data_IF_800394815204
#
_entry.id   IF_800394815204
#
_cell.length_a   1.000
_cell.length_b   1.000
_cell.length_c   1.000
_cell.angle_alpha   90.00
_cell.angle_beta   90.00
_cell.angle_gamma   90.00
#
_symmetry.space_group_name_H-M   'P 1'
#
loop_
_entity.id
_entity.type
_entity.pdbx_description
1 polymer ?
#
# COMPACT_ATOMS: atom_id res chain seq x y z
N UNK A 1 14.63 -7.56 -23.28
CA UNK A 1 15.99 -6.80 -22.95
C UNK A 1 15.76 -5.68 -22.07
N UNK A 2 15.41 -4.77 -22.62
CA UNK A 2 14.87 -3.44 -21.61
C UNK A 2 14.03 -3.81 -20.26
N UNK A 3 12.99 -4.46 -20.90
CA UNK A 3 12.12 -4.55 -19.83
C UNK A 3 12.24 -5.49 -18.42
N UNK A 4 13.00 -6.84 -18.67
CA UNK A 4 13.65 -7.29 -17.96
C UNK A 4 14.90 -6.79 -17.24
N UNK A 5 15.44 -5.52 -17.36
CA UNK A 5 16.39 -4.74 -16.69
C UNK A 5 15.69 -3.85 -16.23
N UNK A 6 14.61 -3.46 -16.64
CA UNK A 6 13.48 -2.61 -15.62
C UNK A 6 12.71 -2.89 -14.19
N UNK A 7 12.06 -4.38 -14.67
CA UNK A 7 12.00 -5.28 -13.79
C UNK A 7 13.20 -5.32 -12.54
N UNK A 8 14.35 -6.40 -13.13
CA UNK A 8 15.21 -6.25 -11.93
C UNK A 8 15.88 -5.02 -10.70
N UNK A 9 15.97 -3.87 -11.58
CA UNK A 9 16.35 -2.77 -10.90
C UNK A 9 15.52 -1.92 -10.36
N UNK A 10 13.89 -2.31 -9.93
CA UNK A 10 13.39 -1.45 -9.40
C UNK A 10 12.74 -2.04 -8.37
N UNK A 11 12.85 -2.85 -8.05
CA UNK A 11 12.74 -4.10 -6.82
C UNK A 11 12.89 -3.42 -5.77
N UNK A 12 14.19 -2.38 -4.93
CA UNK A 12 14.21 -2.34 -4.08
C UNK A 12 14.03 -0.89 -4.02
N UNK A 13 13.26 0.09 -3.37
CA UNK A 13 12.65 1.78 -3.60
C UNK A 13 13.25 2.32 -2.29
N UNK A 14 14.78 3.49 -2.66
CA UNK A 14 14.23 4.30 -1.30
C UNK A 14 13.32 5.67 -1.10
N UNK A 15 13.27 6.22 -0.35
CA UNK A 15 12.44 7.13 -0.17
C UNK A 15 12.49 7.94 -1.48
N UNK A 16 14.06 8.87 -2.09
CA UNK A 16 14.28 9.11 -2.84
C UNK A 16 13.69 8.66 -4.30
N UNK A 17 13.67 7.33 -4.44
CA UNK A 17 13.57 6.91 -5.81
C UNK A 17 11.67 6.79 -5.87
N UNK A 18 11.07 6.60 -4.89
CA UNK A 18 9.73 6.40 -4.27
C UNK A 18 9.05 7.57 -4.50
N UNK A 19 9.46 8.65 -4.07
CA UNK A 19 8.70 10.14 -4.18
C UNK A 19 9.46 11.22 -5.13
N UNK A 20 10.48 10.92 -6.03
CA UNK A 20 10.92 11.72 -7.23
C UNK A 20 11.41 10.94 -8.18
N UNK A 21 11.29 9.45 -8.05
CA UNK A 21 11.64 9.12 -9.20
C UNK A 21 10.92 7.98 -9.74
N UNK A 22 10.92 7.83 -11.40
CA UNK A 22 10.45 6.72 -11.97
C UNK A 22 8.36 7.30 -11.67
N UNK A 23 8.34 8.70 -11.89
CA UNK A 23 6.35 9.07 -11.90
C UNK A 23 6.10 8.66 -13.15
N UNK A 24 5.12 8.55 -13.14
CA UNK A 24 4.11 8.71 -14.71
C UNK A 24 2.80 9.28 -14.41
N UNK A 25 2.11 10.08 -15.23
CA UNK A 25 1.24 10.46 -15.34
C UNK A 25 0.29 9.59 -15.72
N UNK A 26 -0.39 9.26 -14.54
CA UNK A 26 -1.56 8.29 -14.47
C UNK A 26 -2.98 8.63 -14.66
N UNK A 27 -3.44 8.80 -15.50
CA UNK A 27 -4.98 9.70 -15.93
C UNK A 27 -6.00 8.35 -15.56
N UNK A 28 -7.37 9.08 -15.30
CA UNK A 28 -8.55 8.05 -14.94
C UNK A 28 -8.55 6.74 -15.97
N UNK A 29 -8.52 6.99 -17.00
CA UNK A 29 -8.72 5.93 -17.90
C UNK A 29 -7.65 5.21 -17.77
N UNK A 30 -6.20 5.48 -17.25
CA UNK A 30 -5.46 4.16 -17.41
C UNK A 30 -5.71 3.40 -15.93
N UNK A 31 -6.08 4.22 -15.26
CA UNK A 31 -7.07 3.55 -13.57
C UNK A 31 -8.19 2.22 -14.02
N UNK A 32 -9.08 3.35 -15.14
CA UNK A 32 -9.96 1.85 -15.56
C UNK A 32 -9.56 0.77 -16.13
N UNK A 33 -8.53 0.98 -17.26
CA UNK A 33 -7.72 -0.06 -17.98
C UNK A 33 -7.09 -0.98 -16.71
N UNK A 34 -6.50 -0.50 -16.17
CA UNK A 34 -5.83 -1.31 -15.07
C UNK A 34 -6.59 -2.12 -14.78
N UNK A 35 -7.51 -1.97 -13.86
CA UNK A 35 -8.53 -2.31 -12.81
C UNK A 35 -9.36 -3.48 -14.08
N UNK A 36 -10.04 -2.84 -14.97
CA UNK A 36 -10.33 -4.53 -16.42
C UNK A 36 -9.35 -5.74 -16.37
N UNK A 37 -7.97 -5.14 -16.57
CA UNK A 37 -7.00 -6.07 -17.02
C UNK A 37 -6.97 -6.89 -16.12
N UNK A 38 -6.97 -6.39 -14.60
CA UNK A 38 -6.39 -7.13 -13.43
C UNK A 38 -8.47 -8.54 -13.35
N UNK A 39 -9.35 -7.59 -13.10
CA UNK A 39 -10.84 -8.71 -13.20
C UNK A 39 -10.59 -9.16 -14.48
N UNK A 40 -10.08 -9.29 -15.46
CA UNK A 40 -9.84 -9.89 -16.35
C UNK A 40 -9.42 -10.95 -16.30
N UNK A 41 -7.82 -10.77 -15.68
CA UNK A 41 -7.03 -12.14 -15.12
C UNK A 41 -7.57 -12.85 -14.66
N UNK A 42 -8.18 -12.33 -13.31
CA UNK A 42 -8.44 -13.01 -12.53
C UNK A 42 -10.22 -13.74 -12.83
N UNK A 43 -10.78 -13.81 -13.84
CA UNK A 43 -12.04 -13.91 -13.79
C UNK A 43 -13.04 -13.33 -13.54
N UNK A 44 -12.88 -12.50 -12.84
CA UNK A 44 -13.87 -10.69 -11.97
C UNK A 44 -14.46 -10.31 -12.73
N UNK A 45 -16.07 -9.96 -12.01
CA UNK A 45 -16.79 -8.82 -12.62
C UNK A 45 -15.44 -7.52 -12.25
N UNK A 46 -15.64 -6.53 -13.48
CA UNK A 46 -15.09 -5.29 -13.40
C UNK A 46 -15.73 -4.50 -11.98
N UNK A 47 -15.30 -4.31 -11.27
CA UNK A 47 -16.12 -3.61 -9.99
C UNK A 47 -16.43 -1.79 -10.61
N UNK A 48 -17.41 -1.37 -9.91
CA UNK A 48 -17.46 -0.37 -9.94
C UNK A 48 -16.87 0.50 -9.50
N UNK A 49 -16.19 2.03 -10.24
CA UNK A 49 -14.98 2.62 -9.84
C UNK A 49 -15.02 4.01 -9.21
N UNK A 50 -15.00 4.33 -8.19
CA UNK A 50 -15.57 5.61 -7.36
C UNK A 50 -14.28 6.24 -6.64
N UNK A 51 -13.64 7.65 -7.22
CA UNK A 51 -13.10 8.48 -6.73
C UNK A 51 -13.12 9.02 -5.09
N UNK A 52 -14.09 8.99 -4.40
CA UNK A 52 -14.25 8.94 -3.30
C UNK A 52 -14.06 7.94 -2.14
N UNK A 53 -12.66 8.38 -1.39
CA UNK A 53 -11.94 7.26 -0.59
C UNK A 53 -11.45 8.15 0.28
N UNK A 54 -11.97 8.10 1.60
CA UNK A 54 -11.39 8.96 3.01
C UNK A 54 -9.65 7.89 2.97
N UNK A 55 -9.75 6.30 2.52
CA UNK A 55 -8.49 6.10 2.65
C UNK A 55 -7.93 6.09 1.65
N UNK A 56 -6.62 5.06 1.45
CA UNK A 56 -5.97 5.07 0.29
C UNK A 56 -6.49 4.19 -1.18
N UNK A 57 -7.05 3.00 -0.48
CA UNK A 57 -8.02 2.30 -1.35
C UNK A 57 -8.98 1.69 -0.57
N UNK A 58 -10.25 1.05 -0.98
CA UNK A 58 -10.68 0.08 -0.13
C UNK A 58 -11.90 -0.20 -1.54
N UNK A 59 -12.26 -1.89 -1.07
CA UNK A 59 -13.08 -2.45 -2.01
C UNK A 59 -13.90 -2.57 -1.12
N UNK A 60 -15.04 -2.09 -0.91
CA UNK A 60 -16.69 -2.22 -0.74
C UNK A 60 -17.36 -3.36 -1.44
N UNK A 61 -17.64 -4.65 -0.83
CA UNK A 61 -18.22 -5.75 -1.26
C UNK A 61 -19.39 -5.48 -1.09
N UNK A 62 -20.77 -5.58 -1.80
CA UNK A 62 -21.83 -6.65 -1.71
C UNK A 62 -22.28 -7.27 -0.90
N UNK A 63 -23.20 -7.47 -0.84
CA UNK A 63 -23.66 -8.60 0.95
C UNK A 63 -23.29 -10.04 -0.05
N UNK A 64 -23.17 -9.81 -1.72
CA UNK A 64 -23.29 -11.01 -2.16
C UNK A 64 -21.70 -11.65 -2.59
N UNK A 65 -20.77 -10.30 -2.86
CA UNK A 65 -19.40 -10.48 -3.60
C UNK A 65 -19.42 -10.12 -4.74
N UNK A 66 -20.87 -10.34 -5.18
CA UNK A 66 -21.03 -10.10 -7.03
C UNK A 66 -20.84 -8.64 -7.61
N UNK A 67 -21.68 -7.52 -6.33
CA UNK A 67 -21.47 -6.30 -6.59
C UNK A 67 -19.90 -5.97 -5.51
N UNK A 68 -18.82 -5.45 -6.53
CA UNK A 68 -17.81 -4.65 -6.15
C UNK A 68 -17.63 -3.30 -6.11
N UNK A 69 -17.32 -2.55 -5.14
CA UNK A 69 -17.02 -1.04 -5.86
C UNK A 69 -15.60 -1.11 -5.39
N UNK A 70 -14.51 -0.10 -6.02
CA UNK A 70 -13.38 0.01 -5.76
C UNK A 70 -13.14 1.71 -5.72
N UNK A 71 -13.44 2.10 -4.34
CA UNK A 71 -12.88 3.32 -4.16
C UNK A 71 -11.50 3.65 -3.78
N UNK A 72 -11.14 4.90 -4.36
CA UNK A 72 -9.64 5.60 -4.53
C UNK A 72 -9.38 6.82 -4.00
N UNK A 73 -8.27 7.39 -3.40
CA UNK A 73 -7.73 8.68 -3.16
C UNK A 73 -6.83 8.87 -4.02
N UNK A 74 -6.62 9.09 -5.08
CA UNK A 74 -5.58 9.29 -6.07
C UNK A 74 -4.51 10.21 -5.20
N UNK A 75 -4.06 11.30 -4.84
CA UNK A 75 -3.98 12.20 -3.70
C UNK A 75 -3.11 11.34 -2.79
N UNK A 76 -3.56 10.79 -1.48
CA UNK A 76 -3.02 9.57 -1.13
C UNK A 76 -2.41 9.06 -1.83
N UNK A 77 -2.71 8.08 -2.46
CA UNK A 77 -1.81 7.40 -3.34
C UNK A 77 -0.51 7.72 -3.82
N UNK A 78 -0.57 8.90 -4.32
CA UNK A 78 0.66 9.94 -5.09
C UNK A 78 1.81 10.19 -3.68
N UNK A 79 0.63 10.81 -2.63
CA UNK A 79 1.57 11.41 -1.47
C UNK A 79 2.24 10.23 -0.92
N UNK A 80 1.94 9.04 -0.83
CA UNK A 80 2.78 7.46 -0.15
C UNK A 80 3.55 6.68 -1.49
N UNK A 81 3.87 7.36 -2.60
CA UNK A 81 4.99 6.91 -3.70
C UNK A 81 4.45 5.73 -4.26
N UNK A 82 2.76 5.74 -4.28
CA UNK A 82 2.19 4.78 -5.32
C UNK A 82 2.31 5.85 -6.24
N UNK A 83 2.79 6.10 -7.72
CA UNK A 83 2.35 7.15 -8.79
C UNK A 83 3.05 6.84 -10.12
N UNK A 84 2.99 5.14 -10.48
CA UNK A 84 3.54 4.64 -11.53
C UNK A 84 2.48 3.65 -12.06
N UNK A 85 2.31 3.27 -13.02
CA UNK A 85 1.64 2.51 -13.31
C UNK A 85 1.52 1.25 -12.69
N UNK A 86 2.83 1.09 -12.51
CA UNK A 86 3.15 -0.59 -11.36
C UNK A 86 2.38 -1.04 -10.53
N UNK A 87 3.25 0.20 -9.62
CA UNK A 87 2.34 0.76 -8.42
C UNK A 87 1.15 0.83 -8.26
N UNK A 88 0.48 1.61 -8.98
CA UNK A 88 -1.12 1.13 -8.97
C UNK A 88 -1.99 -0.29 -9.30
N UNK A 89 -1.18 -0.87 -10.28
CA UNK A 89 -1.47 -2.35 -10.63
C UNK A 89 -1.32 -3.22 -9.45
N UNK A 90 -0.68 -3.13 -8.90
CA UNK A 90 0.10 -3.92 -7.58
C UNK A 90 -1.28 -3.58 -6.80
N UNK A 91 -1.58 -2.10 -6.40
CA UNK A 91 -2.64 -1.56 -5.21
C UNK A 91 -3.85 -2.19 -5.44
N UNK A 92 -4.38 -1.91 -6.69
CA UNK A 92 -5.79 -2.83 -7.49
C UNK A 92 -5.63 -4.21 -7.22
N UNK A 93 -4.31 -4.99 -7.64
CA UNK A 93 -4.88 -6.44 -7.27
C UNK A 93 -4.18 -6.62 -5.89
N UNK A 94 -3.67 -6.34 -5.21
CA UNK A 94 -3.78 -6.42 -3.40
C UNK A 94 -5.39 -6.07 -3.28
N UNK A 95 -6.02 -5.01 -3.28
CA UNK A 95 -7.76 -4.40 -3.40
C UNK A 95 -8.40 -5.83 -3.92
N UNK A 96 -8.08 -6.40 -4.98
CA UNK A 96 -8.61 -6.99 -5.67
C UNK A 96 -8.90 -8.48 -5.22
N UNK A 97 -7.62 -8.82 -4.10
CA UNK A 97 -7.38 -9.75 -3.58
C UNK A 97 -8.22 -10.18 -3.02
N UNK A 98 -8.77 -9.18 -1.96
CA UNK A 98 -9.36 -8.86 -0.49
C UNK A 98 -10.89 -9.65 -0.98
N UNK A 99 -11.38 -9.86 -2.17
CA UNK A 99 -12.39 -10.21 -3.39
C UNK A 99 -12.75 -11.79 -3.24
N UNK A 100 -11.39 -11.52 -4.02
CA UNK A 100 -11.16 -13.82 -4.04
C UNK A 100 -10.39 -14.47 -2.93
N UNK A 101 -10.60 -13.97 -1.95
CA UNK A 101 -10.41 -14.39 -0.84
C UNK A 101 -11.25 -14.29 0.33
N UNK A 102 -12.45 -13.37 0.10
CA UNK A 102 -13.54 -13.37 0.83
C UNK A 102 -14.13 -14.08 1.37
N UNK A 103 -14.58 -15.32 0.95
CA UNK A 103 -15.01 -16.64 2.19
C UNK A 103 -13.78 -17.99 2.12
N UNK A 104 -12.31 -17.65 2.11
CA UNK A 104 -11.66 -18.01 2.38
C UNK A 104 -11.18 -17.71 3.56
N UNK A 105 -10.90 -18.96 4.89
CA UNK A 105 -10.24 -18.44 5.84
C UNK A 105 -9.06 -19.42 6.40
N UNK A 106 -8.60 -18.69 6.67
CA UNK A 106 -6.94 -19.46 6.57
C UNK A 106 -6.67 -20.09 8.12
N UNK A 107 -7.18 -19.34 9.27
CA UNK A 107 -7.26 -19.99 10.43
C UNK A 107 -5.53 -20.35 10.71
N UNK A 108 -4.58 -19.53 10.89
CA UNK A 108 -3.28 -19.76 10.87
C UNK A 108 -2.80 -18.88 11.91
N UNK A 109 -3.75 -17.78 12.37
CA UNK A 109 -3.13 -17.07 13.47
C UNK A 109 -4.55 -16.24 14.04
N UNK A 110 -4.20 -15.64 15.02
CA UNK A 110 -5.33 -15.22 15.89
C UNK A 110 -5.80 -13.70 15.54
N UNK A 111 -5.63 -13.31 14.52
CA UNK A 111 -6.14 -12.22 13.58
C UNK A 111 -6.02 -12.98 11.85
N UNK A 112 -7.37 -12.97 11.94
CA UNK A 112 -7.84 -13.47 10.69
C UNK A 112 -7.39 -12.49 9.48
N UNK A 113 -7.78 -11.56 9.92
CA UNK A 113 -7.45 -9.79 9.08
C UNK A 113 -6.18 -9.77 8.75
N UNK A 114 -5.21 -10.06 9.56
CA UNK A 114 -3.62 -9.76 8.91
C UNK A 114 -3.26 -10.96 8.43
N UNK A 115 -3.53 -12.04 8.39
CA UNK A 115 -3.23 -13.08 7.39
C UNK A 115 -3.87 -13.05 5.68
N UNK A 116 -5.32 -12.71 5.74
CA UNK A 116 -6.16 -11.85 4.75
C UNK A 116 -5.26 -10.56 3.97
N UNK A 117 -4.58 -9.70 4.74
CA UNK A 117 -3.90 -8.50 4.00
C UNK A 117 -2.22 -8.99 3.81
N UNK A 118 -1.65 -10.23 4.30
CA UNK A 118 -0.53 -10.68 3.87
C UNK A 118 -0.94 -11.79 2.56
N UNK A 119 -2.22 -12.19 2.54
CA UNK A 119 -2.25 -13.19 1.46
C UNK A 119 -2.60 -12.33 0.48
N UNK A 120 -3.38 -10.96 0.32
CA UNK A 120 -3.38 -10.32 -0.66
C UNK A 120 -2.03 -9.30 -0.97
N UNK A 121 -1.24 -9.23 -0.11
CA UNK A 121 0.31 -8.75 -0.29
C UNK A 121 1.16 -9.78 -1.29
N UNK A 122 0.88 -11.00 -1.07
CA UNK A 122 0.97 -12.05 -1.81
C UNK A 122 0.87 -12.05 -3.53
N UNK A 123 -0.20 -12.35 -3.21
CA UNK A 123 -0.86 -12.08 -4.26
C UNK A 123 -0.69 -10.86 -5.30
N UNK A 124 -0.12 -10.07 -4.83
CA UNK A 124 0.54 -8.54 -5.50
C UNK A 124 1.91 -8.73 -6.15
N UNK A 125 2.82 -9.86 -5.07
CA UNK A 125 3.50 -10.24 -5.84
C UNK A 125 4.08 -11.11 -6.63
N UNK A 126 3.48 -12.02 -6.49
CA UNK A 126 3.15 -13.43 -8.22
C UNK A 126 2.24 -13.12 -9.34
N UNK A 127 1.16 -11.67 -9.03
CA UNK A 127 1.06 -11.07 -9.92
C UNK A 127 2.20 -10.02 -10.91
N UNK A 128 2.96 -9.59 -10.08
CA UNK A 128 4.09 -8.72 -10.42
C UNK A 128 4.96 -9.81 -11.38
N UNK A 129 5.56 -10.60 -10.77
CA UNK A 129 6.38 -11.54 -11.17
C UNK A 129 6.29 -12.11 -12.69
N UNK A 130 4.90 -12.63 -12.44
CA UNK A 130 3.97 -13.20 -13.99
C UNK A 130 3.79 -11.74 -15.22
N UNK A 131 3.64 -10.78 -14.83
CA UNK A 131 3.80 -9.80 -15.41
C UNK A 131 4.61 -8.27 -15.66
N UNK A 132 5.79 -9.03 -15.31
CA UNK A 132 7.25 -7.93 -15.29
C UNK A 132 6.97 -7.37 -14.54
N UNK A 133 6.15 -6.53 -13.72
CA UNK A 133 5.88 -5.40 -12.69
C UNK A 133 7.40 -5.19 -11.83
N UNK A 134 7.10 -3.60 -11.45
CA UNK A 134 7.71 -3.15 -11.14
C UNK A 134 7.68 -3.38 -9.17
N UNK A 135 7.97 -4.02 -8.20
CA UNK A 135 7.87 -4.06 -6.79
C UNK A 135 8.21 -2.94 -6.23
N UNK A 136 8.89 -1.98 -6.49
CA UNK A 136 9.71 -1.23 -5.35
C UNK A 136 8.93 -0.37 -4.67
N UNK A 137 8.06 0.46 -5.64
CA UNK A 137 7.22 1.48 -4.84
C UNK A 137 5.94 0.89 -4.10
N UNK A 138 5.41 0.02 -4.41
CA UNK A 138 4.24 -0.82 -3.34
C UNK A 138 5.28 -1.24 -2.79
N UNK A 139 5.73 -2.10 -2.21
CA UNK A 139 6.79 -2.40 -1.24
C UNK A 139 7.38 -1.23 -0.45
N UNK A 140 7.79 -0.27 -1.01
CA UNK A 140 8.04 1.33 -0.10
C UNK A 140 7.19 1.50 0.80
N UNK A 141 5.79 1.85 -0.06
CA UNK A 141 4.50 2.48 0.26
C UNK A 141 3.91 1.23 1.57
N UNK A 142 4.36 -0.15 1.58
CA UNK A 142 3.69 -0.87 2.63
C UNK A 142 5.19 -0.85 3.86
N UNK A 143 6.19 -1.04 3.22
CA UNK A 143 7.01 -0.82 4.29
C UNK A 143 6.92 0.82 5.20
N UNK A 144 6.19 1.37 4.76
CA UNK A 144 6.41 3.10 6.12
C UNK A 144 5.09 2.67 6.72
N UNK A 145 4.44 1.39 6.73
CA UNK A 145 2.73 1.31 7.57
C UNK A 145 3.44 0.48 8.55
N UNK A 146 2.81 1.49 10.30
CA UNK A 146 2.97 0.36 11.44
C UNK A 146 1.85 -0.31 11.48
N UNK A 147 2.19 -1.87 12.19
CA UNK A 147 1.16 -2.47 12.73
C UNK A 147 -0.41 -1.83 12.86
N UNK A 148 -1.53 -2.39 13.04
CA UNK A 148 -2.93 -1.62 13.26
C UNK A 148 -3.61 -2.84 13.31
N UNK A 149 -5.18 -2.63 13.78
CA UNK A 149 -6.37 -3.72 13.61
C UNK A 149 -6.61 -4.14 12.39
N UNK A 150 -6.06 -3.74 11.39
CA UNK A 150 -6.57 -4.29 10.32
C UNK A 150 -5.67 -4.97 9.34
N UNK A 151 -3.86 -4.96 10.07
CA UNK A 151 -2.94 -5.16 9.25
C UNK A 151 -1.64 -5.18 10.19
N UNK A 152 -0.42 -6.20 9.67
CA UNK A 152 0.40 -6.71 10.94
C UNK A 152 1.66 -5.33 10.07
N UNK A 153 2.77 -4.92 10.42
CA UNK A 153 3.72 -4.19 10.53
C UNK A 153 4.28 -4.33 8.80
N UNK A 154 4.27 -3.14 8.74
CA UNK A 154 5.12 -3.00 6.93
C UNK A 154 6.30 -4.14 6.30
N UNK A 155 6.96 -4.47 7.85
CA UNK A 155 8.43 -5.03 7.39
C UNK A 155 7.84 -6.42 6.85
N UNK A 156 7.01 -7.06 7.73
CA UNK A 156 6.17 -8.18 7.17
C UNK A 156 5.87 -7.84 5.99
N UNK A 157 4.93 -7.43 5.55
CA UNK A 157 3.94 -6.83 4.40
C UNK A 157 5.27 -6.89 2.90
N UNK A 158 6.15 -5.80 3.32
CA UNK A 158 6.85 -5.79 2.24
C UNK A 158 7.66 -7.39 2.07
N UNK A 159 8.34 -8.06 2.92
CA UNK A 159 8.43 -9.30 2.68
C UNK A 159 7.95 -10.52 2.12
N UNK A 160 6.83 -10.52 2.63
CA UNK A 160 5.34 -11.55 1.88
C UNK A 160 5.23 -10.86 0.22
N UNK A 161 5.44 -9.90 -0.33
CA UNK A 161 5.57 -9.22 -1.67
C UNK A 161 6.45 -10.18 -2.21
N UNK A 162 7.65 -10.12 -1.86
CA UNK A 162 8.85 -10.17 -2.26
C UNK A 162 8.97 -12.24 -2.35
N UNK A 163 8.37 -12.24 -1.10
CA UNK A 163 8.23 -14.21 -1.37
C UNK A 163 7.44 -14.54 -2.15
N UNK A 164 6.75 -13.90 -2.46
CA UNK A 164 5.42 -13.73 -4.00
C UNK A 164 6.05 -14.35 -4.87
N UNK A 165 6.88 -12.70 -5.46
CA UNK A 165 8.00 -12.94 -6.38
C UNK A 165 8.82 -13.47 -6.62
N UNK A 166 9.31 -13.91 -5.71
CA UNK A 166 10.41 -14.85 -5.62
C UNK A 166 10.08 -16.60 -6.42
N UNK A 167 8.65 -17.10 -5.67
CA UNK A 167 8.01 -18.20 -5.91
C UNK A 167 7.46 -18.02 -7.49
N UNK A 168 7.72 -17.65 -8.41
CA UNK A 168 6.83 -17.02 -9.91
C UNK A 168 8.55 -16.78 -10.40
N UNK A 169 8.84 -18.02 -10.97
CA UNK A 169 9.87 -18.02 -11.93
C UNK A 169 10.02 -18.45 -13.48
N UNK A 170 8.83 -17.66 -13.53
CA UNK A 170 8.62 -17.75 -15.44
C UNK A 170 7.57 -19.10 -15.53
N UNK A 171 6.64 -19.42 -14.90
CA UNK A 171 5.73 -20.19 -15.13
C UNK A 171 4.56 -19.55 -15.87
N UNK A 172 3.73 -19.94 -17.14
CA UNK A 172 2.52 -19.10 -17.39
C UNK A 172 1.49 -19.51 -16.06
N UNK A 173 1.32 -18.63 -15.07
CA UNK A 173 0.36 -18.75 -14.44
C UNK A 173 -1.04 -17.99 -14.95
N UNK A 174 -2.02 -18.65 -14.57
CA UNK A 174 -3.52 -17.46 -14.67
C UNK A 174 -3.69 -17.18 -13.36
N UNK A 175 -4.80 -16.68 -13.10
CA UNK A 175 -5.39 -16.37 -11.73
C UNK A 175 -5.84 -17.02 -11.04
N UNK A 176 -6.80 -18.33 -11.34
CA UNK A 176 -7.00 -19.44 -10.26
C UNK A 176 -5.31 -20.11 -9.59
N UNK A 177 -4.55 -20.27 -10.93
CA UNK A 177 -3.06 -20.89 -9.95
C UNK A 177 -2.69 -19.95 -9.13
N UNK A 178 -3.01 -18.41 -9.48
CA UNK A 178 -1.96 -17.49 -8.29
C UNK A 178 -2.89 -17.93 -7.07
N UNK A 179 -4.14 -17.96 -6.82
CA UNK A 179 -4.98 -18.01 -5.51
C UNK A 179 -4.55 -19.60 -4.78
N UNK A 180 -4.30 -20.70 -6.10
CA UNK A 180 -3.88 -21.91 -5.29
C UNK A 180 -2.39 -21.95 -4.74
N UNK A 181 -1.75 -20.89 -5.08
CA UNK A 181 -0.14 -20.92 -4.80
C UNK A 181 -0.43 -19.96 -3.27
N UNK A 182 -1.03 -18.77 -3.36
CA UNK A 182 -1.12 -18.13 -1.89
C UNK A 182 -1.60 -18.87 -1.02
N UNK A 183 -2.79 -19.49 -0.96
CA UNK A 183 -3.64 -20.64 -0.52
C UNK A 183 -2.24 -22.16 -0.06
N UNK A 184 -1.65 -22.39 -0.64
CA UNK A 184 -0.83 -23.26 -0.46
C UNK A 184 0.43 -22.76 0.36
N UNK A 185 0.84 -21.85 0.07
CA UNK A 185 2.21 -21.16 0.32
C UNK A 185 2.02 -20.06 2.02
N UNK A 186 1.00 -19.64 2.26
CA UNK A 186 0.25 -18.96 3.50
C UNK A 186 1.07 -19.90 4.33
N UNK A 187 0.65 -21.26 4.56
CA UNK A 187 0.63 -21.50 5.97
C UNK A 187 2.46 -21.88 6.70
N UNK A 188 2.98 -21.97 5.51
CA UNK A 188 4.66 -22.12 5.36
C UNK A 188 5.14 -20.44 5.66
N UNK A 189 4.97 -19.58 5.29
CA UNK A 189 4.62 -17.79 5.38
C UNK A 189 4.98 -17.57 6.80
N UNK A 190 3.08 -18.25 7.02
CA UNK A 190 2.68 -17.71 9.03
C UNK A 190 3.81 -18.41 9.93
N UNK A 191 4.18 -20.15 9.63
CA UNK A 191 5.15 -20.65 10.43
C UNK A 191 6.28 -19.97 10.63
N UNK A 192 6.55 -19.54 9.41
CA UNK A 192 8.16 -18.72 9.53
C UNK A 192 8.72 -17.68 10.54
N UNK A 193 7.49 -16.84 10.08
CA UNK A 193 7.30 -15.44 10.80
C UNK A 193 6.46 -15.31 11.97
N UNK A 194 6.02 -16.72 12.70
CA UNK A 194 5.05 -16.64 13.74
C UNK A 194 5.65 -15.69 15.24
N UNK A 195 6.72 -15.54 15.58
CA UNK A 195 7.26 -15.11 16.87
C UNK A 195 7.49 -13.26 16.40
N UNK A 196 7.79 -13.14 14.93
CA UNK A 196 7.49 -11.40 14.51
C UNK A 196 6.00 -11.27 14.47
N UNK A 197 4.81 -12.12 14.09
CA UNK A 197 3.45 -11.80 14.01
C UNK A 197 2.97 -11.33 15.38
N UNK A 198 3.12 -12.79 16.29
CA UNK A 198 3.08 -12.49 18.00
C UNK A 198 3.65 -11.38 18.47
N UNK A 199 4.93 -10.88 18.41
CA UNK A 199 5.79 -9.71 19.16
C UNK A 199 4.54 -8.51 18.93
N UNK A 200 4.32 -8.54 17.59
CA UNK A 200 3.88 -7.50 16.84
C UNK A 200 2.42 -7.27 17.08
N UNK A 201 1.55 -8.42 16.90
CA UNK A 201 0.01 -8.42 17.47
C UNK A 201 0.31 -7.84 19.25
N UNK A 202 1.20 -8.59 19.88
CA UNK A 202 1.05 -8.63 21.30
C UNK A 202 0.92 -6.64 21.93
N UNK A 203 1.76 -6.34 20.72
CA UNK A 203 2.31 -4.78 21.02
C UNK A 203 1.01 -3.90 20.83
N UNK A 204 0.57 -4.34 19.64
CA UNK A 204 -0.46 -3.34 18.97
C UNK A 204 -1.34 -3.52 19.93
N UNK A 205 -1.84 -4.72 20.45
CA UNK A 205 -3.09 -5.18 21.88
C UNK A 205 -2.67 -3.80 22.99
N UNK A 206 -1.39 -4.12 23.22
CA UNK A 206 -0.93 -3.40 24.54
C UNK A 206 -0.99 -1.97 24.31
N UNK A 207 -0.58 -0.96 22.61
CA UNK A 207 -1.03 -0.42 22.63
C UNK A 207 -2.08 0.49 22.17
N UNK A 208 -3.23 -0.28 22.08
CA UNK A 208 -4.80 0.40 22.38
C UNK A 208 -5.27 0.27 23.37
N UNK A 209 -4.63 -0.65 24.32
CA UNK A 209 -4.60 -0.44 25.79
C UNK A 209 -4.61 1.12 26.76
N UNK A 210 -3.37 1.42 25.93
CA UNK A 210 -2.90 2.61 26.49
C UNK A 210 -3.73 3.83 26.63
N UNK A 211 -3.70 4.75 27.48
CA UNK A 211 -4.56 6.07 26.66
C UNK A 211 -4.42 6.88 25.90
N UNK A 212 -5.27 7.67 24.58
CA UNK A 212 -4.98 8.38 23.96
C UNK A 212 -3.64 9.34 24.28
N UNK A 213 -2.52 9.06 23.70
CA UNK A 213 -1.51 10.49 23.79
C UNK A 213 -2.32 12.04 23.27
N UNK A 214 -2.18 12.75 23.88
CA UNK A 214 -2.65 14.16 24.23
C UNK A 214 -2.21 14.45 22.45
N UNK A 215 -2.86 15.54 21.63
CA UNK A 215 -2.79 15.88 21.14
C UNK A 215 -1.24 16.89 20.70
N UNK A 216 -0.71 16.76 19.86
CA UNK A 216 0.77 17.07 19.46
C UNK A 216 0.38 18.61 19.67
N UNK A 217 0.78 19.35 20.75
CA UNK A 217 0.83 20.77 21.00
C UNK A 217 1.12 21.63 19.39
N UNK A 218 0.49 22.38 18.85
CA UNK A 218 0.86 23.29 18.18
C UNK A 218 2.12 23.80 17.77
N UNK A 219 3.14 23.61 17.15
CA UNK A 219 4.73 24.03 17.40
C UNK A 219 4.48 25.53 17.00
N UNK A 220 4.61 26.19 17.73
CA UNK A 220 4.64 27.76 17.73
C UNK A 220 6.03 28.47 17.41
N UNK A 221 5.53 28.18 15.97
CA UNK A 221 6.93 29.14 15.18
C UNK A 221 7.74 29.84 16.01
N UNK A 222 7.32 30.62 16.56
CA UNK A 222 8.06 31.86 17.32
C UNK A 222 9.10 30.75 18.71
N UNK A 223 8.93 30.02 19.30
CA UNK A 223 9.60 29.01 20.02
C UNK A 223 10.58 28.22 19.37
N UNK A 224 10.75 28.38 17.87
CA UNK A 224 11.72 27.52 17.36
C UNK A 224 13.47 28.47 17.64
N UNK A 225 14.25 27.72 17.15
CA UNK A 225 15.39 28.67 17.47
C UNK A 225 15.69 29.32 16.42
N UNK A 226 16.55 30.58 16.69
CA UNK A 226 16.30 31.50 15.30
C UNK A 226 17.59 31.22 14.16
N UNK A 227 18.04 29.98 14.63
CA UNK A 227 19.07 29.47 13.04
C UNK A 227 17.52 28.26 12.23
N UNK A 228 16.29 28.66 12.42
CA UNK A 228 15.78 27.88 12.05
C UNK A 228 14.97 28.26 11.18
N UNK A 229 15.38 27.84 9.57
CA UNK A 229 15.00 28.57 8.15
C UNK A 229 13.76 28.65 8.32
N UNK A 230 12.53 27.96 8.44
CA UNK A 230 11.11 28.10 9.03
C UNK A 230 11.04 29.86 9.84
N UNK A 231 11.74 29.38 10.61
CA UNK A 231 10.95 30.39 11.51
C UNK A 231 11.61 31.90 10.83
N UNK A 232 12.51 31.96 10.49
CA UNK A 232 13.17 33.10 9.99
C UNK A 232 12.03 33.48 8.78
N UNK A 233 11.91 32.61 7.75
CA UNK A 233 11.14 32.80 6.29
C UNK A 233 9.51 33.54 6.84
N UNK A 234 8.95 33.11 7.91
CA UNK A 234 7.75 33.11 8.75
C UNK A 234 7.97 34.25 9.15
N UNK A 235 8.97 35.02 9.73
CA UNK A 235 8.74 36.55 10.65
C UNK A 235 8.75 37.41 9.20
N UNK A 236 9.84 37.21 8.91
CA UNK A 236 10.35 38.03 7.42
C UNK A 236 8.77 38.14 6.76
N UNK A 237 8.66 37.36 6.40
CA UNK A 237 6.87 37.52 5.58
C UNK A 237 5.93 38.51 6.77
N UNK A 238 5.62 38.06 7.74
CA UNK A 238 4.90 38.90 8.81
C UNK A 238 5.23 40.54 8.70
N UNK A 239 6.56 40.33 9.23
CA UNK A 239 7.10 41.68 8.99
C UNK A 239 6.91 42.62 7.47
N UNK A 240 6.73 41.84 6.95
CA UNK A 240 6.63 42.41 5.00
C UNK A 240 5.15 42.81 5.55
N UNK A 241 4.18 41.90 5.77
CA UNK A 241 2.62 41.99 5.87
C UNK A 241 2.60 43.33 6.90
N UNK A 242 3.03 43.83 7.95
CA UNK A 242 2.69 44.69 8.65
C UNK A 242 3.28 45.75 8.14
N UNK A 243 4.42 45.98 7.36
CA UNK A 243 4.79 47.57 6.61
C UNK A 243 4.10 47.64 5.63
N UNK A 244 3.33 46.39 4.75
CA UNK A 244 2.41 46.93 3.72
C UNK A 244 0.85 47.08 4.61
N UNK A 245 0.25 46.95 5.43
CA UNK A 245 -0.59 47.47 5.92
C UNK A 245 -0.30 49.02 6.63
N UNK A 246 1.08 48.95 7.20
CA UNK A 246 1.09 50.61 7.75
C UNK A 246 0.92 51.64 6.92
N UNK A 247 1.36 51.01 5.33
CA UNK A 247 1.70 52.04 4.39
C UNK A 247 0.27 52.48 3.70
N UNK A 248 -1.10 51.78 3.89
CA UNK A 248 -2.38 51.59 3.52
C UNK A 248 -2.75 53.01 4.28
#
# INVERSE_FOLDING_TARGET
MAEWWKFQRRHECNLFEALFKDREDVTEEDIVAIVTNVAEFFNMPTPEISSKCETFAEVLLGDNADKCELSYNMEMLKKTGINNNDAFTLCFVHEMAHQMLFHYRFSLFCSERWIQELAADMTAGLYAARHLLTTGKFKYALSRQKYSLTHPDGKLRKEIVECGRQNLERMRVDGNTIMDIVIRYMPFFVYTHYDTLESDYRKMAYELELPSPPPPQPVRIEDLPDSNLIKQVVMKHRKQKDKDNENN
#
